data_IF_669949946532
#
_entry.id   IF_669949946532
#
_cell.length_a   1.000
_cell.length_b   1.000
_cell.length_c   1.000
_cell.angle_alpha   90.00
_cell.angle_beta   90.00
_cell.angle_gamma   90.00
#
_symmetry.space_group_name_H-M   'P 1'
#
loop_
_entity.id
_entity.type
_entity.pdbx_description
1 polymer ?
#
# COMPACT_ATOMS: atom_id res chain seq x y z
N UNK A 1 6.28 1.26 28.47
CA UNK A 1 6.08 2.79 28.31
C UNK A 1 7.56 2.72 27.13
N UNK A 2 7.22 3.85 26.00
CA UNK A 2 7.67 3.74 24.67
C UNK A 2 8.94 5.13 24.95
N UNK A 3 9.76 5.12 24.38
CA UNK A 3 11.58 5.89 24.63
C UNK A 3 10.51 7.41 24.90
N UNK A 4 9.62 7.77 23.75
CA UNK A 4 9.56 9.24 23.95
C UNK A 4 8.08 9.46 25.39
N UNK A 5 7.46 8.20 25.51
CA UNK A 5 6.45 8.69 26.81
C UNK A 5 7.57 8.76 28.00
N UNK A 6 8.33 8.01 28.57
CA UNK A 6 9.69 7.78 29.54
C UNK A 6 10.30 9.14 29.52
N UNK A 7 10.93 9.68 28.08
CA UNK A 7 11.73 11.18 28.09
C UNK A 7 10.61 12.17 28.41
N UNK A 8 9.24 11.97 28.43
CA UNK A 8 8.44 13.22 28.57
C UNK A 8 7.99 13.11 29.91
N UNK A 9 8.26 12.35 30.55
CA UNK A 9 7.81 11.98 32.09
C UNK A 9 9.21 12.25 32.85
N UNK A 10 10.07 12.19 32.28
CA UNK A 10 11.42 12.15 32.86
C UNK A 10 12.02 14.16 32.64
N UNK A 11 11.45 14.54 32.00
CA UNK A 11 11.42 15.91 31.37
C UNK A 11 10.56 16.64 31.79
N UNK A 12 9.41 16.17 33.00
CA UNK A 12 8.06 16.77 33.44
C UNK A 12 7.35 17.75 32.37
N UNK A 13 7.49 17.43 31.20
CA UNK A 13 7.13 18.37 30.11
C UNK A 13 6.75 17.65 28.71
N UNK A 14 6.42 18.19 27.40
CA UNK A 14 5.65 17.58 26.29
C UNK A 14 7.14 17.79 25.25
N UNK A 15 7.57 16.58 24.92
CA UNK A 15 9.12 16.61 23.94
C UNK A 15 8.75 16.70 22.85
N UNK A 16 9.51 17.15 21.94
CA UNK A 16 9.33 16.89 20.58
C UNK A 16 9.17 15.40 19.98
N UNK A 17 8.33 15.01 19.33
CA UNK A 17 8.38 13.90 18.80
C UNK A 17 9.08 13.68 17.84
N UNK A 18 9.38 14.22 16.50
CA UNK A 18 10.10 13.94 16.04
C UNK A 18 11.65 12.60 16.09
N UNK A 19 12.10 13.52 17.43
CA UNK A 19 13.08 12.94 18.21
C UNK A 19 12.72 11.08 18.58
N UNK A 20 11.45 10.93 18.70
CA UNK A 20 11.31 9.70 19.10
C UNK A 20 10.32 8.87 18.17
N UNK A 21 10.17 9.32 17.09
CA UNK A 21 10.03 8.75 16.20
C UNK A 21 10.05 7.12 15.48
N UNK A 22 9.38 6.65 15.14
CA UNK A 22 9.70 4.73 15.07
C UNK A 22 10.38 4.75 13.60
N UNK A 23 11.18 5.14 13.03
CA UNK A 23 12.15 4.56 11.84
C UNK A 23 11.47 5.35 10.63
N UNK A 24 11.92 5.16 9.48
CA UNK A 24 11.65 6.02 8.28
C UNK A 24 10.39 6.19 7.61
N UNK A 25 9.56 5.01 7.50
CA UNK A 25 8.24 5.01 7.16
C UNK A 25 7.38 5.94 8.09
N UNK A 26 7.28 5.82 9.00
CA UNK A 26 6.32 7.08 9.85
C UNK A 26 6.81 8.20 9.34
N UNK A 27 8.12 8.97 9.54
CA UNK A 27 8.31 9.95 9.42
C UNK A 27 8.14 10.46 7.74
N UNK A 28 8.12 9.76 6.97
CA UNK A 28 8.29 9.95 5.75
C UNK A 28 6.68 10.09 5.25
N UNK A 29 5.68 9.38 6.05
CA UNK A 29 4.09 9.57 6.21
C UNK A 29 3.73 10.98 6.88
N UNK A 30 4.42 11.12 7.78
CA UNK A 30 4.28 12.65 8.41
C UNK A 30 4.22 13.60 7.26
N UNK A 31 5.25 13.81 7.25
CA UNK A 31 6.15 14.66 6.47
C UNK A 31 4.89 14.76 5.26
N UNK A 32 4.79 13.57 4.08
CA UNK A 32 3.83 13.60 3.10
C UNK A 32 2.78 14.49 3.43
N UNK A 33 1.79 14.11 4.50
CA UNK A 33 1.06 14.61 4.97
C UNK A 33 1.24 16.25 5.91
N UNK A 34 2.27 16.41 5.92
CA UNK A 34 1.94 17.94 6.36
C UNK A 34 2.39 18.51 5.01
N UNK A 35 2.70 18.30 4.21
CA UNK A 35 3.37 18.83 2.99
C UNK A 35 1.77 18.67 2.02
N UNK A 36 0.45 18.18 2.31
CA UNK A 36 -0.89 18.02 1.80
C UNK A 36 -0.78 17.04 0.36
N UNK A 37 0.30 16.45 0.33
CA UNK A 37 0.34 15.13 -0.75
C UNK A 37 -0.46 13.55 -0.62
N UNK A 38 -0.56 13.58 -1.84
CA UNK A 38 -1.92 12.19 -2.05
C UNK A 38 -0.80 11.15 -1.38
N UNK A 39 -2.19 10.91 -0.49
CA UNK A 39 -1.80 9.08 0.37
C UNK A 39 -0.84 8.20 -0.40
N UNK A 40 -0.48 7.06 0.14
CA UNK A 40 0.80 6.33 -0.11
C UNK A 40 0.44 5.52 -1.56
N UNK A 41 -1.80 5.26 -1.43
CA UNK A 41 -2.32 4.39 -2.51
C UNK A 41 -3.04 5.15 -3.28
N UNK A 42 -2.57 6.47 -3.21
CA UNK A 42 -3.55 7.34 -4.48
C UNK A 42 -3.33 6.75 -6.38
N UNK A 43 -4.69 6.86 -6.58
CA UNK A 43 -4.73 6.30 -8.16
C UNK A 43 -4.25 5.00 -8.35
N UNK A 44 -4.73 3.56 -6.88
CA UNK A 44 -4.45 2.70 -7.16
C UNK A 44 -5.57 1.95 -7.06
N UNK A 45 -5.60 0.76 -7.60
CA UNK A 45 -7.27 0.15 -7.26
C UNK A 45 -6.83 -1.54 -7.22
N UNK A 46 -7.65 -1.73 -6.04
CA UNK A 46 -7.10 -3.22 -5.31
C UNK A 46 -8.21 -4.35 -5.48
N UNK A 47 -8.44 -5.30 -5.77
CA UNK A 47 -9.40 -6.73 -5.80
C UNK A 47 -8.45 -7.99 -5.07
N UNK A 48 -9.58 -7.94 -3.83
CA UNK A 48 -8.79 -9.08 -2.88
C UNK A 48 -9.88 -9.88 -3.06
N UNK A 49 -8.88 -10.46 -3.39
CA UNK A 49 -8.99 -12.72 -4.43
C UNK A 49 -8.75 -13.52 -3.16
N UNK A 50 -9.84 -14.09 -2.84
CA UNK A 50 -9.78 -15.89 -2.38
C UNK A 50 -9.82 -15.33 -0.43
N UNK A 51 -9.61 -16.02 0.45
CA UNK A 51 -9.06 -15.73 1.92
C UNK A 51 -8.42 -15.63 2.39
N UNK A 52 -8.26 -14.83 3.71
CA UNK A 52 -6.88 -14.86 3.84
C UNK A 52 -6.89 -14.75 5.29
N UNK A 53 -5.68 -15.80 5.82
CA UNK A 53 -5.41 -16.14 7.02
C UNK A 53 -4.37 -15.41 7.80
N UNK A 54 -3.83 -14.51 7.21
CA UNK A 54 -2.88 -13.49 8.08
C UNK A 54 -3.58 -12.32 8.96
N UNK A 55 -3.35 -11.34 7.65
CA UNK A 55 -4.21 -10.00 8.06
C UNK A 55 -5.54 -10.39 7.40
N UNK A 56 -6.70 -10.15 8.03
CA UNK A 56 -8.23 -10.73 6.83
C UNK A 56 -8.26 -9.31 5.84
N UNK A 57 -9.55 -10.32 5.69
CA UNK A 57 -9.53 -9.19 4.28
C UNK A 57 -10.52 -7.77 4.50
N UNK A 58 -11.18 -8.00 5.65
CA UNK A 58 -11.92 -6.75 6.62
C UNK A 58 -10.14 -5.41 6.64
N UNK A 59 -9.45 -5.83 7.36
CA UNK A 59 -8.48 -5.10 7.83
C UNK A 59 -7.68 -4.63 6.66
N UNK A 60 -7.19 -5.66 5.65
CA UNK A 60 -6.54 -5.34 4.59
C UNK A 60 -7.45 -3.91 3.69
N UNK A 61 -9.04 -4.53 3.31
CA UNK A 61 -9.38 -3.54 3.10
C UNK A 61 -9.88 -2.18 4.05
N UNK A 62 -9.54 -2.16 5.19
CA UNK A 62 -9.50 -0.78 5.93
C UNK A 62 -8.24 0.15 5.06
N UNK A 63 -6.85 -0.69 5.48
CA UNK A 63 -5.52 -0.40 5.60
C UNK A 63 -5.63 0.56 4.22
N UNK A 64 -6.25 -0.17 3.22
CA UNK A 64 -6.11 -0.39 1.47
C UNK A 64 -6.90 1.45 1.62
N UNK A 65 -7.79 1.42 1.84
CA UNK A 65 -9.04 3.08 2.16
C UNK A 65 -8.31 3.72 2.70
N UNK A 66 -7.81 3.40 4.14
CA UNK A 66 -7.14 4.77 4.53
C UNK A 66 -5.75 5.33 3.87
N UNK A 67 -5.02 4.31 3.30
CA UNK A 67 -4.28 4.71 2.36
C UNK A 67 -4.69 5.43 0.58
N UNK A 68 -5.65 5.56 0.88
CA UNK A 68 -6.27 6.48 0.01
C UNK A 68 -6.51 5.33 -1.66
N UNK A 69 -6.88 3.75 -1.46
CA UNK A 69 -6.87 3.13 -2.56
C UNK A 69 -7.90 2.56 -2.63
N UNK A 70 -8.55 2.39 -4.08
CA UNK A 70 -9.87 2.14 -4.80
C UNK A 70 -10.19 0.14 -4.53
N UNK A 71 -11.24 0.02 -3.61
CA UNK A 71 -11.49 -1.50 -3.90
C UNK A 71 -12.21 -1.40 -4.83
N UNK A 72 -12.12 -3.04 -5.64
CA UNK A 72 -12.71 -3.22 -6.66
C UNK A 72 -13.95 -3.96 -6.46
N UNK A 73 -15.07 -4.23 -6.38
CA UNK A 73 -16.35 -5.47 -6.13
C UNK A 73 -15.80 -6.63 -6.96
N UNK A 74 -15.39 -6.56 -8.29
CA UNK A 74 -15.38 -7.32 -9.20
C UNK A 74 -13.50 -7.63 -9.85
N UNK A 75 -13.30 -8.63 -10.20
CA UNK A 75 -11.93 -8.60 -10.63
C UNK A 75 -11.43 -8.31 -11.59
N UNK A 76 -10.34 -7.34 -11.81
CA UNK A 76 -10.22 -6.72 -13.32
C UNK A 76 -9.83 -7.85 -14.02
N UNK A 77 -10.18 -7.91 -15.31
CA UNK A 77 -10.34 -8.53 -16.51
C UNK A 77 -9.35 -7.58 -17.43
N UNK A 78 -7.95 -8.34 -17.52
CA UNK A 78 -6.72 -7.54 -18.28
C UNK A 78 -7.32 -7.46 -19.60
N UNK A 79 -7.77 -8.02 -20.16
CA UNK A 79 -8.44 -7.79 -21.82
C UNK A 79 -9.83 -7.22 -21.94
N UNK A 80 -9.89 -6.29 -20.64
CA UNK A 80 -11.31 -5.67 -20.80
C UNK A 80 -10.98 -3.98 -21.63
N UNK A 81 -11.50 -3.38 -22.48
CA UNK A 81 -11.65 -1.93 -22.42
C UNK A 81 -11.71 -0.94 -21.51
N UNK A 82 -12.92 -1.65 -20.15
CA UNK A 82 -12.39 -0.83 -19.08
C UNK A 82 -11.24 -0.83 -18.41
N UNK A 83 -10.25 -1.90 -18.02
CA UNK A 83 -9.17 -1.75 -17.33
C UNK A 83 -7.99 -0.76 -17.95
N UNK A 84 -8.30 -1.39 -19.68
CA UNK A 84 -6.97 -0.61 -20.41
C UNK A 84 -7.28 0.99 -20.52
N UNK A 85 -8.32 1.22 -20.79
CA UNK A 85 -8.55 2.92 -21.40
C UNK A 85 -8.88 3.88 -19.62
N UNK A 86 -8.43 2.90 -18.31
CA UNK A 86 -8.17 3.43 -16.98
C UNK A 86 -6.92 4.27 -17.02
N UNK A 87 -7.17 5.92 -17.33
CA UNK A 87 -6.03 6.60 -17.12
C UNK A 87 -6.05 7.38 -15.43
N UNK A 88 -5.59 6.27 -14.38
CA UNK A 88 -5.17 6.71 -13.24
C UNK A 88 -3.61 6.91 -13.09
N UNK A 89 -2.49 7.72 -12.72
CA UNK A 89 -1.63 7.43 -12.05
C UNK A 89 -0.80 7.45 -11.00
N UNK A 90 -0.58 6.57 -10.47
CA UNK A 90 -0.04 6.15 -9.06
C UNK A 90 1.15 7.07 -8.37
N UNK A 91 0.67 8.07 -7.58
CA UNK A 91 1.57 9.26 -7.34
C UNK A 91 3.03 9.16 -6.78
N UNK A 92 2.73 7.81 -6.23
CA UNK A 92 3.90 7.01 -5.22
C UNK A 92 4.55 6.46 -5.47
N UNK A 93 4.49 6.17 -7.06
CA UNK A 93 5.28 4.66 -8.14
C UNK A 93 6.32 5.70 -8.48
N UNK A 94 7.12 4.57 -8.71
CA UNK A 94 9.03 5.59 -8.72
C UNK A 94 8.64 5.90 -10.34
N UNK A 95 8.76 7.22 -11.02
CA UNK A 95 8.82 8.08 -11.83
C UNK A 95 9.71 6.88 -13.59
N UNK A 96 8.56 6.67 -14.14
CA UNK A 96 8.75 5.61 -15.30
C UNK A 96 8.63 4.35 -15.04
N UNK A 97 8.53 3.66 -13.85
CA UNK A 97 7.62 2.40 -13.44
C UNK A 97 6.47 2.08 -14.26
N UNK A 98 6.65 1.34 -14.43
CA UNK A 98 5.10 0.34 -14.81
C UNK A 98 4.03 0.65 -13.87
N UNK A 99 3.88 0.42 -12.62
CA UNK A 99 3.12 0.52 -11.65
C UNK A 99 2.86 2.19 -11.38
N UNK A 100 3.63 3.54 -12.23
CA UNK A 100 2.98 4.35 -12.48
C UNK A 100 1.65 4.30 -13.02
N UNK A 101 1.64 3.50 -14.21
CA UNK A 101 0.32 3.39 -15.12
C UNK A 101 -0.71 2.54 -15.03
N UNK A 102 0.49 1.34 -14.59
CA UNK A 102 -0.37 0.19 -14.66
C UNK A 102 -0.75 -0.21 -13.30
N UNK A 103 -1.82 0.73 -12.40
CA UNK A 103 -2.50 1.25 -10.94
C UNK A 103 -3.26 0.00 -10.43
N UNK A 104 -3.63 -1.37 -11.09
CA UNK A 104 -4.88 -2.18 -10.77
C UNK A 104 -4.33 -3.43 -9.96
N UNK A 105 -4.18 -3.78 -9.05
CA UNK A 105 -3.49 -4.60 -8.30
C UNK A 105 -4.74 -6.08 -7.83
N UNK A 106 -4.41 -7.19 -7.80
CA UNK A 106 -4.98 -8.10 -7.77
C UNK A 106 -4.00 -8.87 -6.24
N UNK A 107 -4.71 -8.68 -5.37
CA UNK A 107 -4.30 -9.31 -4.20
C UNK A 107 -4.80 -10.36 -3.40
N UNK A 108 -3.52 -11.39 -2.93
CA UNK A 108 -3.75 -12.27 -3.04
C UNK A 108 -2.84 -12.73 -1.42
N UNK A 109 -3.55 -13.98 -1.00
CA UNK A 109 -2.50 -14.66 0.59
C UNK A 109 -1.29 -15.20 0.19
N UNK A 110 -0.61 -14.96 0.10
CA UNK A 110 1.12 -16.11 0.03
C UNK A 110 0.70 -17.36 0.33
N UNK A 111 0.14 -17.59 1.62
CA UNK A 111 -0.09 -18.86 2.38
C UNK A 111 -1.29 -19.69 1.59
N UNK A 112 -2.33 -19.17 0.91
CA UNK A 112 -3.27 -19.66 0.14
C UNK A 112 -2.91 -20.64 -0.90
N UNK A 113 -3.98 -21.50 -1.74
CA UNK A 113 -3.86 -22.14 -2.70
C UNK A 113 -3.74 -21.37 -4.04
N UNK A 114 -3.77 -20.08 -4.20
CA UNK A 114 -3.67 -19.44 -5.35
C UNK A 114 -2.31 -18.77 -5.70
N UNK A 115 -1.46 -19.33 -6.97
CA UNK A 115 -0.22 -18.55 -7.16
C UNK A 115 -0.15 -18.45 -8.66
N UNK A 116 0.18 -17.11 -9.05
CA UNK A 116 -0.53 -16.12 -10.34
C UNK A 116 0.79 -16.46 -11.08
N UNK A 117 0.74 -17.45 -12.53
CA UNK A 117 1.58 -17.68 -13.66
C UNK A 117 2.20 -16.39 -13.83
N UNK A 118 2.41 -15.22 -13.99
CA UNK A 118 2.99 -14.04 -14.47
C UNK A 118 2.81 -12.79 -13.37
N UNK A 119 3.61 -12.39 -12.77
CA UNK A 119 3.14 -11.31 -11.83
C UNK A 119 2.30 -10.28 -12.57
N UNK A 120 2.20 -9.48 -13.64
CA UNK A 120 1.56 -8.59 -14.45
C UNK A 120 1.14 -8.97 -15.86
N UNK A 121 -0.06 -8.72 -16.11
CA UNK A 121 -0.88 -8.70 -17.60
C UNK A 121 -1.58 -7.41 -17.88
N UNK A 122 -1.16 -6.89 -18.69
CA UNK A 122 -1.65 -5.74 -19.32
C UNK A 122 -1.28 -4.85 -18.09
N UNK A 123 -2.66 -3.80 -17.60
CA UNK A 123 -2.15 -3.10 -16.31
C UNK A 123 -2.56 -3.31 -15.20
N UNK A 124 -2.62 -4.75 -15.02
CA UNK A 124 -3.13 -5.35 -13.53
C UNK A 124 -1.64 -6.74 -12.94
N UNK A 125 -1.67 -5.61 -12.24
CA UNK A 125 -0.73 -6.58 -10.99
C UNK A 125 -1.48 -7.94 -9.92
N UNK A 126 -0.46 -9.15 -10.01
CA UNK A 126 -0.89 -10.02 -8.93
C UNK A 126 0.62 -9.52 -7.99
N UNK A 127 -0.25 -9.00 -6.64
CA UNK A 127 0.30 -9.27 -5.29
C UNK A 127 0.34 -9.81 -4.15
N UNK A 128 1.24 -10.50 -3.41
CA UNK A 128 0.82 -10.89 -2.13
C UNK A 128 0.30 -9.66 -1.44
N UNK A 129 -0.53 -10.13 -0.07
CA UNK A 129 -0.92 -9.17 0.89
C UNK A 129 0.09 -8.36 1.68
N UNK A 130 1.03 -9.47 2.03
CA UNK A 130 2.62 -9.03 2.68
C UNK A 130 3.08 -7.61 1.73
N UNK A 131 3.15 -7.43 0.53
CA UNK A 131 3.77 -6.79 -0.14
C UNK A 131 2.85 -4.95 0.75
N UNK A 132 1.42 -5.26 0.46
CA UNK A 132 0.76 -3.93 0.92
C UNK A 132 1.30 -3.64 2.63
N UNK A 133 1.72 -5.16 3.24
CA UNK A 133 1.98 -4.21 4.81
C UNK A 133 3.56 -3.85 4.68
N UNK A 134 4.43 -4.50 3.37
CA UNK A 134 5.86 -3.65 3.41
C UNK A 134 5.45 -2.38 2.84
N UNK A 135 4.77 -2.15 1.93
CA UNK A 135 4.43 -0.78 1.07
C UNK A 135 3.67 0.18 2.62
N UNK A 136 3.09 -0.28 3.23
CA UNK A 136 2.70 0.66 3.89
C UNK A 136 4.02 0.62 5.17
N UNK A 137 4.57 -0.16 5.61
CA UNK A 137 5.43 -0.19 6.70
C UNK A 137 7.14 0.40 6.35
N UNK A 138 6.81 1.05 5.16
CA UNK A 138 8.07 1.93 4.53
C UNK A 138 7.30 2.98 3.98
N UNK A 139 6.19 2.94 3.92
CA UNK A 139 5.31 4.28 3.38
C UNK A 139 5.47 4.52 1.85
N UNK A 140 5.60 3.36 1.03
CA UNK A 140 6.21 3.96 -0.34
C UNK A 140 5.78 2.70 -1.18
N UNK A 141 5.45 3.15 -2.64
CA UNK A 141 4.86 1.88 -3.62
C UNK A 141 5.74 1.20 -3.87
N UNK A 142 6.29 0.20 -3.24
CA UNK A 142 7.15 -1.46 -3.63
C UNK A 142 7.07 -1.72 -5.13
N UNK A 143 8.37 -2.17 -5.87
CA UNK A 143 8.35 -3.12 -6.83
C UNK A 143 7.12 -3.93 -6.52
N UNK A 144 6.44 -5.16 -7.37
CA UNK A 144 5.66 -5.47 -7.12
C UNK A 144 7.02 -7.14 -7.32
N UNK A 145 6.85 -7.89 -5.85
CA UNK A 145 8.14 -8.86 -5.65
C UNK A 145 7.63 -9.93 -7.19
N UNK A 146 8.58 -10.51 -7.97
CA UNK A 146 8.91 -11.72 -8.61
C UNK A 146 9.34 -12.98 -7.96
N UNK A 147 8.61 -13.71 -8.46
CA UNK A 147 8.34 -15.62 -7.70
C UNK A 147 10.17 -16.01 -7.79
#
# INVERSE_FOLDING_TARGET
LSAGVKACLQAGKWLPEAEHEAGEGPQRSRINRCSLLPPLFDGCFFFLLGSFKGTTKNELAKLLREGGGQLLSRQPKPDSDVTQTLNAAAYHAEPGSDQALCTQYIIYDPQGTYKPAVVRRGKVWSAPSTWIIDCIAAFSLLPVPEH
#
